data_IF_970722900514
#
_entry.id   IF_970722900514
#
_cell.length_a   1.000
_cell.length_b   1.000
_cell.length_c   1.000
_cell.angle_alpha   90.00
_cell.angle_beta   90.00
_cell.angle_gamma   90.00
#
_symmetry.space_group_name_H-M   'P 1'
#
loop_
_entity.id
_entity.type
_entity.pdbx_description
1 polymer ?
#
# COMPACT_ATOMS: atom_id res chain seq x y z
N UNK A 1 24.66 -19.61 31.30
CA UNK A 1 24.77 -17.96 30.93
C UNK A 1 25.03 -17.19 31.69
N UNK A 2 26.19 -16.10 31.37
CA UNK A 2 26.77 -15.08 32.94
C UNK A 2 26.29 -13.83 32.53
N UNK A 3 25.12 -13.35 33.53
CA UNK A 3 24.12 -11.93 33.48
C UNK A 3 25.24 -10.88 33.18
N UNK A 4 25.56 -10.10 32.17
CA UNK A 4 25.90 -9.06 32.30
C UNK A 4 25.23 -7.88 32.96
N UNK A 5 26.30 -7.59 34.18
CA UNK A 5 26.15 -6.29 34.49
C UNK A 5 25.83 -5.23 33.92
N UNK A 6 24.37 -4.77 33.95
CA UNK A 6 24.35 -3.18 33.14
C UNK A 6 24.72 -2.21 33.41
N UNK A 7 25.87 -1.15 33.24
CA UNK A 7 25.84 -0.08 33.61
C UNK A 7 24.42 0.76 33.84
N UNK A 8 24.39 1.85 34.70
CA UNK A 8 23.66 2.90 34.71
C UNK A 8 23.02 3.27 33.45
N UNK A 9 23.81 3.91 32.68
CA UNK A 9 23.82 4.22 31.19
C UNK A 9 23.32 3.62 30.70
N UNK A 10 22.97 1.99 30.22
CA UNK A 10 22.40 0.86 29.59
C UNK A 10 21.37 0.40 30.17
N UNK A 11 20.91 0.96 31.87
CA UNK A 11 19.93 0.83 32.15
C UNK A 11 19.36 2.21 31.89
N UNK A 12 19.40 2.79 32.36
CA UNK A 12 18.81 4.28 31.48
C UNK A 12 18.34 4.15 30.12
N UNK A 13 19.20 3.89 29.08
CA UNK A 13 18.58 3.82 27.87
C UNK A 13 17.37 2.61 27.43
N UNK A 14 17.83 1.44 28.09
CA UNK A 14 16.78 0.52 28.61
C UNK A 14 15.16 1.47 29.03
N UNK A 15 14.83 1.66 30.06
CA UNK A 15 13.98 2.70 30.68
C UNK A 15 13.69 3.29 29.51
N UNK A 16 14.14 3.83 28.60
CA UNK A 16 13.71 5.03 27.92
C UNK A 16 13.36 4.39 26.76
N UNK A 17 13.34 3.18 26.28
CA UNK A 17 12.90 2.04 25.44
C UNK A 17 12.11 1.35 25.53
N UNK A 18 11.68 1.23 27.22
CA UNK A 18 10.07 0.60 27.95
C UNK A 18 9.51 1.38 28.07
N UNK A 19 9.62 3.06 28.53
CA UNK A 19 8.53 3.54 28.59
C UNK A 19 7.90 4.15 27.61
N UNK A 20 8.92 4.29 26.25
CA UNK A 20 8.59 4.68 24.70
C UNK A 20 7.40 3.13 24.14
N UNK A 21 7.93 2.68 24.58
CA UNK A 21 7.26 0.67 24.61
C UNK A 21 5.90 0.94 24.71
N UNK A 22 5.74 1.55 26.16
CA UNK A 22 4.55 1.16 26.89
C UNK A 22 3.49 2.54 26.22
N UNK A 23 4.26 3.74 25.98
CA UNK A 23 3.33 5.02 25.56
C UNK A 23 2.66 4.45 24.18
N UNK A 24 3.46 3.51 23.82
CA UNK A 24 2.93 3.30 21.90
C UNK A 24 1.99 1.96 22.64
N UNK A 25 2.09 1.53 23.26
CA UNK A 25 0.82 0.36 23.97
C UNK A 25 0.05 1.03 24.28
N UNK A 26 -0.40 2.26 25.05
CA UNK A 26 -1.13 2.88 25.79
C UNK A 26 -1.97 3.69 24.75
N UNK A 27 -1.51 4.12 23.61
CA UNK A 27 -2.04 5.06 22.57
C UNK A 27 -2.48 3.70 21.39
N UNK A 28 -2.24 2.51 21.44
CA UNK A 28 -2.74 1.33 20.35
C UNK A 28 -4.06 1.05 21.21
N UNK A 29 -3.86 0.65 22.69
CA UNK A 29 -4.99 0.38 23.60
C UNK A 29 -6.00 1.59 23.88
N UNK A 30 -5.99 2.34 23.51
CA UNK A 30 -6.94 3.86 23.58
C UNK A 30 -7.65 4.27 22.39
N UNK A 31 -7.48 3.01 21.31
CA UNK A 31 -7.75 3.64 19.96
C UNK A 31 -7.61 4.66 19.11
N UNK A 32 -6.30 4.88 19.69
CA UNK A 32 -5.50 6.32 18.81
C UNK A 32 -5.91 6.41 17.32
N UNK A 33 -6.90 7.35 16.88
CA UNK A 33 -6.96 7.92 15.44
C UNK A 33 -6.27 9.01 15.72
N UNK A 34 -5.34 9.12 14.38
CA UNK A 34 -4.83 10.26 14.07
C UNK A 34 -5.56 11.43 13.58
N UNK A 35 -4.86 12.49 14.37
CA UNK A 35 -5.84 14.04 14.88
C UNK A 35 -6.15 14.36 12.52
N UNK A 36 -7.42 14.89 12.56
CA UNK A 36 -7.65 15.66 11.51
C UNK A 36 -6.32 16.31 10.39
N UNK A 37 -5.49 16.66 10.96
CA UNK A 37 -4.79 17.63 10.53
C UNK A 37 -3.38 17.29 9.94
N UNK A 38 -3.24 16.01 10.90
CA UNK A 38 -2.16 15.01 10.48
C UNK A 38 -2.78 13.84 9.12
N UNK A 39 -4.20 13.92 8.98
CA UNK A 39 -4.22 13.10 7.99
C UNK A 39 -4.39 14.11 6.55
N UNK A 40 -4.47 15.52 6.92
CA UNK A 40 -4.73 15.87 5.03
C UNK A 40 -3.21 16.05 4.92
N UNK A 41 -2.38 15.95 5.74
CA UNK A 41 -0.67 16.11 5.20
C UNK A 41 0.34 14.76 4.57
N UNK A 42 -1.05 13.83 5.33
CA UNK A 42 -0.27 12.24 4.78
C UNK A 42 -0.16 11.94 3.45
N UNK A 43 0.53 11.43 2.93
CA UNK A 43 0.96 10.98 1.99
C UNK A 43 -0.26 10.06 1.53
N UNK A 44 -0.75 9.94 0.30
CA UNK A 44 -1.88 8.71 0.14
C UNK A 44 -1.11 7.62 -0.86
N UNK A 45 -1.34 6.10 0.11
CA UNK A 45 -0.68 5.00 -0.64
C UNK A 45 -1.98 4.38 -1.22
N UNK A 46 -2.02 4.27 -2.78
CA UNK A 46 -3.09 3.48 -3.81
C UNK A 46 -2.60 2.19 -3.80
N UNK A 47 -3.35 1.30 -4.60
CA UNK A 47 -2.73 -0.15 -5.15
C UNK A 47 -1.38 -0.49 -4.30
N UNK A 48 -2.11 -0.63 -3.19
CA UNK A 48 -0.73 -1.44 -1.83
C UNK A 48 -1.06 -3.02 -1.28
N UNK A 49 -0.29 -3.48 -1.43
CA UNK A 49 0.26 -4.83 -0.58
C UNK A 49 0.53 -4.62 0.36
N UNK A 50 0.39 -5.91 1.51
CA UNK A 50 1.59 -5.62 2.68
C UNK A 50 2.58 -7.22 1.55
N UNK A 51 3.76 -6.70 2.27
CA UNK A 51 4.69 -7.74 1.71
C UNK A 51 5.55 -7.28 2.88
N UNK A 52 6.53 -8.60 3.19
CA UNK A 52 7.81 -8.64 4.20
C UNK A 52 9.14 -7.36 4.13
N UNK A 53 9.03 -6.95 4.86
CA UNK A 53 10.33 -5.90 5.02
C UNK A 53 11.69 -6.49 4.32
N UNK A 54 12.24 -5.91 3.71
CA UNK A 54 13.95 -6.64 3.20
C UNK A 54 14.83 -7.00 4.81
N UNK A 55 15.02 -8.42 4.81
CA UNK A 55 15.92 -8.53 5.87
C UNK A 55 15.39 -8.31 7.49
N UNK A 56 14.02 -8.25 7.78
CA UNK A 56 13.27 -8.28 8.92
C UNK A 56 11.77 -8.96 9.40
N UNK A 57 11.75 -9.89 8.11
CA UNK A 57 9.94 -10.02 7.87
C UNK A 57 9.11 -9.35 8.49
N UNK A 58 9.32 -8.39 9.40
CA UNK A 58 8.30 -7.80 9.75
C UNK A 58 7.59 -6.86 8.38
N UNK A 59 6.10 -6.93 8.61
CA UNK A 59 4.96 -6.47 7.45
C UNK A 59 5.70 -4.86 7.36
N UNK A 60 5.48 -4.33 6.09
CA UNK A 60 5.72 -3.49 5.43
C UNK A 60 4.76 -3.36 4.02
N UNK A 61 4.43 -2.08 3.54
CA UNK A 61 3.19 -1.47 2.48
C UNK A 61 4.06 -1.22 1.43
N UNK A 62 3.60 -1.47 0.36
CA UNK A 62 4.10 -1.56 -1.18
C UNK A 62 3.31 -1.13 -1.64
N UNK A 63 3.62 0.36 -2.79
CA UNK A 63 2.16 0.47 -3.22
C UNK A 63 2.51 1.72 -4.00
N UNK A 64 1.86 2.36 -4.99
CA UNK A 64 1.59 3.40 -5.06
C UNK A 64 1.70 4.59 -4.11
N UNK A 65 2.70 5.85 -4.25
CA UNK A 65 3.00 6.81 -3.14
C UNK A 65 2.50 8.40 -4.12
N UNK A 66 1.71 9.39 -3.39
CA UNK A 66 1.36 10.34 -4.41
C UNK A 66 1.81 11.59 -2.95
N UNK A 67 1.99 12.17 -3.40
CA UNK A 67 2.30 13.77 -2.27
C UNK A 67 3.46 13.37 -0.78
N UNK A 68 4.41 12.54 -1.37
CA UNK A 68 5.25 12.15 -0.78
C UNK A 68 6.34 13.32 -0.68
N UNK A 69 6.62 13.83 0.31
CA UNK A 69 7.93 14.63 0.82
C UNK A 69 9.02 15.13 0.29
N UNK A 70 9.68 13.71 0.71
CA UNK A 70 11.04 13.19 -0.18
C UNK A 70 10.64 12.96 -1.61
N UNK A 71 10.01 11.76 -1.99
CA UNK A 71 10.28 10.71 -2.66
C UNK A 71 9.17 11.40 -4.05
N UNK A 72 8.06 12.69 -3.82
CA UNK A 72 7.15 12.52 -4.87
C UNK A 72 6.14 11.14 -5.09
N UNK A 73 6.13 11.74 -6.12
CA UNK A 73 5.03 10.17 -6.72
C UNK A 73 5.76 9.03 -7.34
N UNK A 74 5.28 8.43 -6.66
CA UNK A 74 6.27 6.96 -6.83
C UNK A 74 5.44 5.37 -6.75
N UNK A 75 5.90 4.71 -7.28
CA UNK A 75 5.63 3.49 -6.09
C UNK A 75 7.34 3.05 -5.28
N UNK A 76 6.65 2.61 -3.68
CA UNK A 76 7.45 2.90 -2.80
C UNK A 76 7.30 1.23 -2.01
N UNK A 77 8.11 1.15 -1.08
CA UNK A 77 7.83 0.31 -0.07
C UNK A 77 8.47 1.14 1.28
N UNK A 78 7.13 0.80 1.66
CA UNK A 78 7.57 1.50 3.16
C UNK A 78 8.31 1.12 4.17
N UNK A 79 8.71 1.52 5.14
CA UNK A 79 9.37 0.85 6.62
C UNK A 79 8.16 0.14 7.40
N UNK A 80 9.08 -0.80 7.96
CA UNK A 80 7.60 -1.60 8.96
C UNK A 80 6.33 -0.89 9.55
N UNK A 81 5.54 -1.56 9.11
CA UNK A 81 4.24 -1.20 9.94
C UNK A 81 4.21 -1.22 11.22
N UNK A 82 4.03 0.08 11.97
CA UNK A 82 3.24 0.02 13.37
C UNK A 82 2.03 -0.27 13.45
N UNK A 83 1.20 0.13 12.64
CA UNK A 83 -0.06 0.81 13.24
C UNK A 83 -0.96 0.52 11.74
N UNK A 84 -2.19 -0.32 11.56
CA UNK A 84 -2.99 -0.90 10.61
C UNK A 84 -4.28 -0.33 11.18
N UNK A 85 -4.55 0.87 10.63
CA UNK A 85 -5.80 1.02 10.64
C UNK A 85 -7.50 1.40 9.63
N UNK A 86 -8.41 1.56 9.51
CA UNK A 86 -9.64 1.27 8.26
C UNK A 86 -9.10 2.67 7.45
N UNK A 87 -8.42 2.27 6.63
CA UNK A 87 -7.96 3.28 5.66
C UNK A 87 -6.85 4.13 5.63
N UNK A 88 -5.52 3.86 7.07
CA UNK A 88 -4.75 4.42 6.89
C UNK A 88 -3.49 3.43 7.70
N UNK A 89 -2.58 3.75 7.35
CA UNK A 89 -1.25 2.82 8.31
C UNK A 89 0.08 3.73 8.52
N UNK A 90 0.04 3.55 9.81
CA UNK A 90 1.14 4.12 10.52
C UNK A 90 2.55 3.17 10.60
N UNK A 91 3.61 3.98 9.79
CA UNK A 91 4.94 3.39 9.72
C UNK A 91 5.87 4.05 10.95
N UNK A 92 7.02 3.39 10.83
CA UNK A 92 8.02 4.19 11.69
C UNK A 92 8.19 5.75 11.87
N UNK A 93 8.44 5.67 10.44
CA UNK A 93 8.83 7.24 10.00
C UNK A 93 7.37 8.27 9.64
N UNK A 94 6.23 7.85 8.83
CA UNK A 94 5.43 8.51 8.28
C UNK A 94 3.53 7.79 8.36
N UNK A 95 2.84 8.47 8.28
CA UNK A 95 1.67 8.12 8.33
C UNK A 95 1.38 8.26 7.08
N UNK A 96 0.41 7.23 6.20
CA UNK A 96 -0.16 6.51 5.54
C UNK A 96 -1.60 6.92 5.13
N UNK A 97 -2.25 7.43 4.05
CA UNK A 97 -3.71 7.31 3.65
C UNK A 97 -3.61 6.08 2.77
N UNK A 98 -4.88 5.27 3.40
CA UNK A 98 -4.38 3.93 1.92
C UNK A 98 -5.93 4.27 1.52
N UNK A 99 -5.74 4.04 0.09
CA UNK A 99 -6.51 3.89 -1.14
C UNK A 99 -7.22 2.03 -1.35
N UNK A 100 -6.98 1.73 -2.28
CA UNK A 100 -7.73 0.22 -2.86
C UNK A 100 -6.29 -0.53 -2.72
N UNK A 101 -6.53 -1.15 -1.85
CA UNK A 101 -5.55 -2.59 -1.82
C UNK A 101 -5.51 -3.41 -2.98
N UNK A 102 -4.15 -3.68 -3.58
CA UNK A 102 -3.45 -4.34 -4.56
C UNK A 102 -4.11 -6.11 -4.30
N UNK A 103 -5.60 -6.38 -4.29
CA UNK A 103 -5.79 -7.38 -4.06
C UNK A 103 -5.35 -8.84 -5.40
N UNK A 104 -5.37 -10.22 -5.01
CA UNK A 104 -4.64 -10.80 -6.44
C UNK A 104 -6.07 -10.93 -7.33
N UNK A 105 -6.70 -10.53 -7.06
CA UNK A 105 -7.79 -10.51 -8.58
C UNK A 105 -8.06 -8.89 -9.08
N UNK A 106 -6.91 -8.58 -8.97
CA UNK A 106 -6.39 -7.35 -9.67
C UNK A 106 -5.00 -7.78 -10.52
N UNK A 107 -4.28 -8.70 -10.42
CA UNK A 107 -3.84 -9.46 -10.68
C UNK A 107 -3.65 -10.07 -12.03
N UNK A 108 -4.67 -10.63 -11.60
CA UNK A 108 -5.78 -11.84 -11.97
C UNK A 108 -6.87 -11.18 -13.41
N UNK A 109 -7.28 -10.01 -13.31
CA UNK A 109 -8.16 -8.99 -14.05
C UNK A 109 -6.61 -8.66 -15.07
N UNK A 110 -5.89 -8.19 -14.91
CA UNK A 110 -4.65 -7.47 -15.49
C UNK A 110 -3.85 -8.44 -16.13
N UNK A 111 -3.62 -10.01 -15.48
CA UNK A 111 -3.14 -10.91 -16.45
C UNK A 111 -4.43 -11.54 -17.72
N UNK A 112 -5.54 -11.10 -16.95
CA UNK A 112 -6.45 -11.52 -18.24
C UNK A 112 -6.46 -10.25 -19.69
N UNK A 113 -6.30 -9.41 -19.31
CA UNK A 113 -5.95 -8.39 -20.07
C UNK A 113 -4.58 -8.21 -21.13
N UNK A 114 -4.07 -8.56 -20.35
CA UNK A 114 -2.26 -9.01 -21.25
C UNK A 114 -1.81 -10.13 -21.47
N UNK A 115 -2.64 -10.91 -21.28
CA UNK A 115 -2.59 -12.12 -21.92
C UNK A 115 -3.65 -12.68 -22.94
N UNK A 116 -4.06 -11.30 -23.39
CA UNK A 116 -4.13 -11.42 -24.92
C UNK A 116 -5.93 -12.07 -24.90
N UNK A 117 -5.92 -12.82 -24.00
CA UNK A 117 -7.39 -13.45 -24.03
C UNK A 117 -8.55 -12.80 -23.49
N UNK A 118 -9.08 -11.86 -24.28
CA UNK A 118 -10.60 -11.43 -24.63
C UNK A 118 -11.30 -12.81 -24.63
N UNK A 119 -11.94 -12.88 -23.17
CA UNK A 119 -13.11 -14.21 -23.13
C UNK A 119 -13.30 -14.86 -23.93
N UNK A 120 -13.90 -16.04 -24.25
CA UNK A 120 -14.61 -16.77 -25.44
C UNK A 120 -15.70 -16.07 -25.44
N UNK A 121 -16.15 -15.31 -27.12
CA UNK A 121 -17.53 -14.90 -27.19
C UNK A 121 -17.68 -13.08 -27.18
N UNK A 122 -17.32 -12.58 -27.85
CA UNK A 122 -17.49 -11.44 -28.88
C UNK A 122 -17.21 -12.02 -30.22
N UNK A 123 -18.12 -12.50 -30.37
CA UNK A 123 -18.49 -12.47 -32.15
C UNK A 123 -17.66 -10.76 -32.62
N UNK A 124 -17.16 -11.65 -33.51
CA UNK A 124 -16.64 -10.08 -34.40
C UNK A 124 -17.50 -9.89 -35.31
N UNK A 125 -17.45 -8.44 -34.87
CA UNK A 125 -19.20 -8.09 -35.48
C UNK A 125 -18.75 -8.01 -36.97
N UNK A 126 -20.22 -8.47 -37.73
CA UNK A 126 -20.15 -8.83 -38.69
C UNK A 126 -19.73 -7.59 -39.61
N UNK A 127 -18.98 -8.17 -40.64
CA UNK A 127 -18.37 -6.92 -41.63
C UNK A 127 -19.54 -6.29 -42.24
N UNK A 128 -19.46 -4.74 -42.19
CA UNK A 128 -20.60 -4.27 -43.03
C UNK A 128 -20.74 -4.70 -44.59
N UNK A 129 -21.81 -5.44 -44.76
CA UNK A 129 -22.23 -5.94 -46.07
C UNK A 129 -22.11 -4.36 -46.95
N UNK A 130 -21.13 -3.94 -47.57
CA UNK A 130 -20.98 -3.12 -48.39
C UNK A 130 -21.97 -3.32 -50.10
N UNK A 131 -22.91 -3.36 -49.89
CA UNK A 131 -23.92 -3.52 -50.82
C UNK A 131 -23.70 -1.98 -51.92
N UNK A 132 -22.39 -1.71 -52.89
CA UNK A 132 -22.77 -0.70 -53.94
C UNK A 132 -23.41 -1.29 -55.10
N UNK A 133 -24.62 -1.70 -54.85
CA UNK A 133 -24.94 -1.50 -55.93
C UNK A 133 -25.54 -0.09 -56.44
N UNK A 134 -24.79 0.66 -57.39
CA UNK A 134 -24.64 1.60 -58.40
C UNK A 134 -25.12 1.13 -59.84
N UNK A 135 -25.74 0.55 -60.41
CA UNK A 135 -26.33 0.21 -61.94
C UNK A 135 -26.66 1.69 -62.20
N UNK A 136 -25.76 2.15 -63.05
CA UNK A 136 -25.93 3.74 -63.67
C UNK A 136 -26.23 3.35 -65.18
N UNK A 137 -27.41 2.54 -65.92
CA UNK A 137 -27.69 2.28 -66.65
C UNK A 137 -27.80 3.54 -67.95
N UNK A 138 -26.88 3.40 -68.97
CA UNK A 138 -27.00 5.00 -70.11
C UNK A 138 -28.66 5.26 -70.01
#
# INVERSE_FOLDING_TARGET
MRLKVLNSFELQALERRRAKARETLAQIQAGWVPNEAALAEAPFLDDWSVRPYPGTDLPSLVGNCWGHPTLGNRWIGTSPIQHLGDGYAVTQKTLYILGREHTASNEARLDRILSGRRGRGREACPEPDFDDETEVKP
#
